data_IF_121377815346
#
_entry.id   IF_121377815346
#
_cell.length_a   1.000
_cell.length_b   1.000
_cell.length_c   1.000
_cell.angle_alpha   90.00
_cell.angle_beta   90.00
_cell.angle_gamma   90.00
#
_symmetry.space_group_name_H-M   'P 1'
#
loop_
_entity.id
_entity.type
_entity.pdbx_description
1 polymer ?
#
# COMPACT_ATOMS: atom_id res chain seq x y z
N UNK A 1 -3.88 3.19 12.77
CA UNK A 1 -3.36 1.94 13.29
C UNK A 1 -3.78 0.90 11.77
N UNK A 2 -2.24 0.44 10.92
CA UNK A 2 -2.20 -0.49 10.43
C UNK A 2 -2.45 -2.17 10.63
N UNK A 3 -2.98 -3.11 10.55
CA UNK A 3 -3.04 -4.30 11.31
C UNK A 3 -3.24 -5.34 9.80
N UNK A 4 -2.17 -6.73 9.94
CA UNK A 4 -2.68 -7.84 8.95
C UNK A 4 -1.93 -9.19 9.73
N UNK A 5 -3.01 -10.40 9.03
CA UNK A 5 -2.43 -11.34 9.54
C UNK A 5 -1.08 -12.18 9.66
N UNK A 6 -0.54 -11.19 8.75
CA UNK A 6 1.08 -11.75 8.41
C UNK A 6 1.45 -10.30 8.64
N UNK A 7 3.37 -11.03 8.07
CA UNK A 7 4.27 -9.47 8.01
C UNK A 7 4.05 -9.01 6.45
N UNK A 8 3.55 -9.54 5.45
CA UNK A 8 4.01 -9.13 4.19
C UNK A 8 2.33 -8.32 4.24
N UNK A 9 1.46 -8.80 4.37
CA UNK A 9 -0.33 -7.96 4.22
C UNK A 9 -0.24 -7.02 5.08
N UNK A 10 0.47 -6.95 6.44
CA UNK A 10 0.74 -5.70 7.23
C UNK A 10 1.59 -4.66 6.39
N UNK A 11 2.71 -5.06 6.08
CA UNK A 11 3.51 -4.39 4.98
C UNK A 11 2.82 -3.79 3.90
N UNK A 12 2.16 -4.51 3.72
CA UNK A 12 1.88 -4.34 2.19
C UNK A 12 0.56 -3.22 2.41
N UNK A 13 -0.41 -3.20 3.49
CA UNK A 13 -1.39 -2.10 3.70
C UNK A 13 -1.06 -0.64 4.24
N UNK A 14 0.30 -1.06 4.82
CA UNK A 14 1.28 0.09 5.62
C UNK A 14 1.67 0.79 4.26
N UNK A 15 2.23 0.16 3.30
CA UNK A 15 2.87 1.12 2.31
C UNK A 15 2.04 2.06 1.84
N UNK A 16 0.82 1.01 1.16
CA UNK A 16 -0.17 1.73 0.23
C UNK A 16 -1.53 2.83 1.05
N UNK A 17 -1.03 2.63 2.70
CA UNK A 17 -2.12 4.05 3.33
C UNK A 17 -1.07 5.27 3.07
N UNK A 18 0.44 4.73 3.33
CA UNK A 18 1.32 5.80 3.60
C UNK A 18 1.21 6.56 1.70
N UNK A 19 1.18 5.92 1.00
CA UNK A 19 0.92 6.76 -0.29
C UNK A 19 -0.38 7.05 -0.72
N UNK A 20 -1.30 6.41 0.35
CA UNK A 20 -2.50 7.47 0.01
C UNK A 20 -2.61 8.90 0.41
N UNK A 21 -2.37 8.34 2.09
CA UNK A 21 -2.00 9.71 2.94
C UNK A 21 -0.94 11.00 1.89
N UNK A 22 -0.04 10.41 1.79
CA UNK A 22 0.79 11.72 0.71
C UNK A 22 0.00 12.22 -0.37
N UNK A 23 -0.54 10.84 -0.79
CA UNK A 23 -1.37 11.86 -1.84
C UNK A 23 -2.47 13.02 -1.49
N UNK A 24 -3.21 12.54 -0.96
CA UNK A 24 -4.42 12.89 -0.20
C UNK A 24 -3.75 14.46 0.48
N UNK A 25 -2.75 14.92 1.36
CA UNK A 25 -2.15 15.88 1.45
C UNK A 25 -1.57 16.65 0.55
N UNK A 26 -1.09 16.16 -0.11
CA UNK A 26 -0.42 17.12 -1.69
C UNK A 26 -1.94 17.21 -2.67
N UNK A 27 -3.24 16.66 -2.62
CA UNK A 27 -4.21 17.35 -3.29
C UNK A 27 -4.77 18.27 -2.43
N UNK A 28 -4.92 18.32 -1.01
CA UNK A 28 -5.38 19.28 -0.34
C UNK A 28 -4.62 20.45 -0.67
N UNK A 29 -3.22 20.43 -0.63
CA UNK A 29 -2.08 21.90 -0.72
C UNK A 29 -2.40 22.39 -1.86
N UNK A 30 -3.24 21.87 -2.85
CA UNK A 30 -3.64 22.74 -4.24
C UNK A 30 -4.69 23.77 -3.70
N UNK A 31 -5.31 23.52 -2.79
CA UNK A 31 -6.91 24.30 -3.01
C UNK A 31 -7.85 24.09 -3.65
N UNK A 32 -7.19 23.55 -4.31
CA UNK A 32 -8.95 22.89 -5.07
C UNK A 32 -9.91 22.46 -4.71
N UNK A 33 -11.39 21.88 -5.10
CA UNK A 33 -12.11 21.06 -4.48
C UNK A 33 -11.64 19.87 -5.36
N UNK A 34 -11.79 18.69 -4.11
CA UNK A 34 -11.57 17.64 -4.31
C UNK A 34 -12.38 16.56 -5.35
N UNK A 35 -12.27 15.88 -5.96
CA UNK A 35 -12.87 15.09 -7.07
C UNK A 35 -12.85 14.02 -6.14
N UNK A 36 -14.35 13.23 -5.07
CA UNK A 36 -14.42 12.60 -4.49
C UNK A 36 -14.83 11.27 -5.94
N UNK A 37 -14.01 9.85 -5.68
CA UNK A 37 -14.41 8.92 -6.02
C UNK A 37 -15.97 8.35 -5.66
N UNK A 38 -17.00 7.95 -6.49
CA UNK A 38 -18.08 7.24 -6.37
C UNK A 38 -18.06 5.67 -5.32
N UNK A 39 -18.91 5.48 -4.49
CA UNK A 39 -18.52 4.78 -3.22
C UNK A 39 -18.59 3.50 -3.90
N UNK A 40 -19.61 3.36 -5.13
CA UNK A 40 -20.01 1.74 -6.06
C UNK A 40 -18.26 1.85 -6.83
N UNK A 41 -17.91 2.79 -7.31
CA UNK A 41 -16.64 2.34 -7.54
C UNK A 41 -15.13 1.77 -6.65
N UNK A 42 -15.60 2.93 -5.45
CA UNK A 42 -14.69 2.95 -4.57
C UNK A 42 -14.54 1.22 -4.08
N UNK A 43 -15.82 0.78 -3.65
CA UNK A 43 -16.05 -0.39 -2.74
C UNK A 43 -15.96 -1.70 -3.96
N UNK A 44 -15.72 -1.22 -4.93
CA UNK A 44 -15.68 -2.62 -6.87
C UNK A 44 -14.07 -2.72 -6.33
N UNK A 45 -13.35 -1.60 -6.71
CA UNK A 45 -11.85 -1.47 -6.24
C UNK A 45 -11.37 -2.02 -4.86
N UNK A 46 -12.07 -1.63 -3.67
CA UNK A 46 -11.58 -2.69 -2.96
C UNK A 46 -11.56 -3.79 -2.40
N UNK A 47 -12.76 -4.73 -3.19
CA UNK A 47 -12.56 -5.89 -3.26
C UNK A 47 -11.92 -6.38 -4.46
N UNK A 48 -11.64 -6.08 -5.41
CA UNK A 48 -10.46 -6.52 -6.44
C UNK A 48 -9.25 -6.15 -5.75
N UNK A 49 -9.13 -5.39 -4.98
CA UNK A 49 -7.50 -5.66 -4.51
C UNK A 49 -7.21 -6.46 -3.20
N UNK A 50 -8.38 -6.80 -2.31
CA UNK A 50 -8.95 -7.45 -1.50
C UNK A 50 -8.62 -8.95 -1.89
N UNK A 51 -9.55 -9.18 -3.05
CA UNK A 51 -9.37 -10.90 -3.50
C UNK A 51 -7.95 -10.74 -4.65
N UNK A 52 -7.01 -10.19 -4.74
CA UNK A 52 -5.86 -10.75 -5.23
C UNK A 52 -4.87 -11.39 -4.77
N UNK A 53 -4.84 -12.80 -5.70
CA UNK A 53 -3.95 -13.46 -5.10
C UNK A 53 -2.27 -13.24 -4.37
N UNK A 54 -1.57 -13.38 -3.25
CA UNK A 54 -0.25 -13.33 -3.05
C UNK A 54 0.04 -11.79 -3.99
N UNK A 55 -0.84 -10.75 -3.66
CA UNK A 55 -0.04 -9.07 -3.59
C UNK A 55 0.89 -9.00 -2.88
N UNK A 56 0.50 -9.28 -1.08
CA UNK A 56 1.53 -8.82 -0.74
C UNK A 56 2.74 -9.71 -0.10
N UNK A 57 2.81 -11.00 -0.59
CA UNK A 57 3.92 -11.68 -0.37
C UNK A 57 4.73 -11.31 -1.73
N UNK A 58 4.41 -11.06 -2.77
CA UNK A 58 5.08 -10.46 -3.92
C UNK A 58 5.85 -9.27 -3.57
N UNK A 59 4.90 -8.20 -2.93
CA UNK A 59 5.20 -6.90 -2.44
C UNK A 59 6.88 -7.14 -1.80
N UNK A 60 6.57 -7.55 -0.57
CA UNK A 60 7.51 -8.12 0.40
C UNK A 60 8.89 -8.68 -0.06
N UNK A 61 8.74 -9.68 -0.57
CA UNK A 61 9.72 -10.50 -1.76
C UNK A 61 10.60 -9.19 -2.60
N UNK A 62 9.88 -8.36 -2.96
CA UNK A 62 10.64 -7.54 -3.92
C UNK A 62 11.29 -6.30 -2.77
N UNK A 63 10.60 -6.10 -1.72
CA UNK A 63 11.16 -5.14 -0.59
C UNK A 63 12.42 -6.16 -0.48
N UNK A 64 12.61 -7.54 0.11
CA UNK A 64 13.95 -8.35 0.33
C UNK A 64 15.05 -8.37 -0.79
N UNK A 65 14.43 -8.10 -2.23
CA UNK A 65 15.41 -8.21 -3.03
C UNK A 65 16.24 -6.88 -3.55
N UNK A 66 15.57 -5.85 -3.02
CA UNK A 66 16.27 -4.25 -2.83
C UNK A 66 17.10 -4.42 -1.61
N UNK A 67 16.77 -4.83 -0.63
CA UNK A 67 17.70 -4.92 0.44
C UNK A 67 18.57 -5.53 0.31
N UNK A 68 18.53 -6.96 -0.46
CA UNK A 68 19.56 -7.77 -0.50
C UNK A 68 20.67 -6.93 -1.35
N UNK A 69 19.81 -6.62 -2.50
CA UNK A 69 21.06 -5.64 -3.57
C UNK A 69 21.78 -4.81 -2.67
N UNK A 70 21.17 -4.00 -1.55
CA UNK A 70 22.16 -2.57 -0.76
C UNK A 70 23.00 -3.42 0.19
N UNK A 71 23.10 -4.84 0.04
CA UNK A 71 23.96 -5.35 1.30
C UNK A 71 23.50 -5.37 2.88
N UNK A 72 21.88 -5.24 2.85
CA UNK A 72 21.36 -4.62 4.42
C UNK A 72 21.48 -6.52 5.17
N UNK A 73 21.52 -6.31 6.48
CA UNK A 73 22.26 -7.41 7.22
C UNK A 73 20.74 -8.13 8.11
N UNK A 74 19.54 -7.46 7.25
CA UNK A 74 17.93 -7.95 7.89
C UNK A 74 17.50 -9.34 8.01
N UNK A 75 18.34 -10.33 7.00
CA UNK A 75 18.55 -11.62 7.08
C UNK A 75 19.91 -12.55 7.93
N UNK A 76 20.45 -12.02 8.41
CA UNK A 76 21.77 -12.42 8.91
C UNK A 76 21.53 -13.37 10.57
#
# INVERSE_FOLDING_TARGET
MVTGANVAETFNRLFYFERAAETYIRALQTGQPLRVMPDDIAEKTAREIDGYPGQAERHLDEIKLILDAEGSDYAA
#
